data_IF_496966427656
#
_entry.id   IF_496966427656
#
_cell.length_a   1.000
_cell.length_b   1.000
_cell.length_c   1.000
_cell.angle_alpha   90.00
_cell.angle_beta   90.00
_cell.angle_gamma   90.00
#
_symmetry.space_group_name_H-M   'P 1'
#
loop_
_entity.id
_entity.type
_entity.pdbx_description
1 polymer ?
#
# COMPACT_ATOMS: atom_id res chain seq x y z
N UNK A 1 20.73 -30.68 0.46
CA UNK A 1 19.94 -30.01 -0.33
C UNK A 1 18.36 -30.10 -0.33
N UNK A 2 17.70 -29.56 0.28
CA UNK A 2 15.99 -29.40 0.65
C UNK A 2 15.07 -29.80 -0.27
N UNK A 3 14.58 -30.52 -0.56
CA UNK A 3 13.90 -31.17 -1.93
C UNK A 3 12.62 -30.04 -2.38
N UNK A 4 12.50 -29.47 -3.86
CA UNK A 4 11.79 -28.69 -3.90
C UNK A 4 10.92 -28.87 -5.05
N UNK A 5 11.20 -30.04 -5.62
CA UNK A 5 10.08 -31.00 -6.26
C UNK A 5 9.22 -31.52 -5.57
N UNK A 6 7.75 -31.48 -5.97
CA UNK A 6 6.99 -32.27 -5.34
C UNK A 6 5.81 -32.69 -6.78
N UNK A 7 5.19 -33.53 -6.46
CA UNK A 7 3.51 -33.60 -7.31
C UNK A 7 2.72 -32.78 -6.62
N UNK A 8 1.54 -32.56 -7.64
CA UNK A 8 0.99 -32.03 -7.26
C UNK A 8 -0.39 -32.94 -6.40
N UNK A 9 -0.74 -34.16 -6.66
CA UNK A 9 -0.58 -34.72 -5.33
C UNK A 9 -0.25 -34.38 -4.17
N UNK A 10 0.84 -34.13 -4.29
CA UNK A 10 1.76 -34.38 -2.54
C UNK A 10 1.42 -32.12 -2.25
N UNK A 11 1.32 -31.60 -3.14
CA UNK A 11 1.27 -30.12 -2.47
C UNK A 11 -0.28 -30.56 -2.46
N UNK A 12 -1.01 -30.81 -2.86
CA UNK A 12 -2.61 -30.76 -2.72
C UNK A 12 -2.91 -31.29 -1.49
N UNK A 13 -2.37 -32.13 -1.04
CA UNK A 13 -2.48 -33.37 0.49
C UNK A 13 -2.19 -32.19 1.40
N UNK A 14 -1.02 -31.95 0.95
CA UNK A 14 -0.50 -30.73 2.16
C UNK A 14 -1.14 -29.56 2.30
N UNK A 15 -1.86 -29.47 1.42
CA UNK A 15 -2.86 -27.80 1.36
C UNK A 15 -4.08 -27.82 2.04
N UNK A 16 -4.67 -29.38 1.85
CA UNK A 16 -5.88 -29.73 2.53
C UNK A 16 -5.38 -30.21 3.94
N UNK A 17 -4.55 -30.54 4.14
CA UNK A 17 -4.38 -30.95 5.75
C UNK A 17 -3.79 -29.17 6.31
N UNK A 18 -3.16 -28.38 5.94
CA UNK A 18 -3.07 -26.82 6.37
C UNK A 18 -4.59 -26.33 6.60
N UNK A 19 -5.42 -26.62 5.88
CA UNK A 19 -6.64 -25.90 5.83
C UNK A 19 -7.53 -26.69 7.05
N UNK A 20 -7.33 -27.68 7.06
CA UNK A 20 -7.81 -28.42 8.62
C UNK A 20 -7.16 -27.94 9.65
N UNK A 21 -5.69 -27.25 9.80
CA UNK A 21 -5.26 -26.50 11.15
C UNK A 21 -6.08 -25.31 11.15
N UNK A 22 -6.30 -24.54 10.19
CA UNK A 22 -7.23 -23.37 10.17
C UNK A 22 -6.70 -22.48 9.08
N UNK A 23 -7.34 -21.25 8.83
CA UNK A 23 -7.11 -19.75 8.05
C UNK A 23 -8.29 -20.15 6.78
N UNK A 24 -7.88 -19.28 5.85
CA UNK A 24 -8.71 -19.12 4.89
C UNK A 24 -8.12 -19.94 3.43
N UNK A 25 -8.79 -20.19 2.86
CA UNK A 25 -8.40 -20.57 1.59
C UNK A 25 -7.30 -19.98 0.70
N UNK A 26 -8.16 -18.61 0.42
CA UNK A 26 -7.36 -17.84 -0.16
C UNK A 26 -5.89 -17.25 -0.15
N UNK A 27 -6.00 -17.37 1.57
CA UNK A 27 -4.52 -16.87 2.43
C UNK A 27 -3.28 -18.07 2.25
N UNK A 28 -3.81 -19.37 2.18
CA UNK A 28 -2.75 -20.42 2.09
C UNK A 28 -2.46 -20.25 0.86
N UNK A 29 -3.29 -19.65 -0.59
CA UNK A 29 -3.41 -20.52 -2.22
C UNK A 29 -2.16 -19.05 -2.26
N UNK A 30 -2.36 -17.80 -1.58
CA UNK A 30 -1.16 -16.22 -2.01
C UNK A 30 -0.36 -17.22 -1.05
N UNK A 31 -0.25 -17.88 -0.13
CA UNK A 31 1.03 -18.07 0.60
C UNK A 31 1.48 -19.08 -0.53
N UNK A 32 1.50 -20.20 -1.22
CA UNK A 32 1.55 -20.98 -2.67
C UNK A 32 2.25 -20.07 -3.73
N UNK A 33 1.84 -19.31 -3.96
CA UNK A 33 1.80 -18.03 -5.08
C UNK A 33 2.99 -17.38 -4.83
N UNK A 34 2.95 -16.72 -3.58
CA UNK A 34 3.95 -15.68 -3.43
C UNK A 34 5.56 -16.53 -2.84
N UNK A 35 4.91 -16.89 -1.73
CA UNK A 35 6.03 -17.84 -1.06
C UNK A 35 6.66 -19.36 -1.76
N UNK A 36 5.45 -20.07 -2.22
CA UNK A 36 5.97 -21.15 -3.20
C UNK A 36 6.37 -21.23 -4.36
N UNK A 37 5.96 -20.04 -5.29
CA UNK A 37 6.07 -19.70 -6.68
C UNK A 37 4.97 -20.46 -7.52
N UNK A 38 3.86 -20.94 -6.56
CA UNK A 38 2.92 -21.95 -7.60
C UNK A 38 1.78 -21.01 -8.04
N UNK A 39 1.83 -20.25 -8.69
CA UNK A 39 0.58 -19.53 -9.46
C UNK A 39 -0.74 -20.47 -9.42
N UNK A 40 -1.97 -19.25 -9.47
CA UNK A 40 -3.39 -20.33 -9.31
C UNK A 40 -3.44 -21.00 -10.89
N UNK A 41 -3.18 -20.63 -11.55
CA UNK A 41 -3.51 -21.42 -12.95
C UNK A 41 -2.55 -22.25 -12.91
N UNK A 42 -1.66 -23.03 -12.00
CA UNK A 42 -0.71 -24.26 -11.42
C UNK A 42 -1.55 -25.12 -10.67
N UNK A 43 -2.27 -24.53 -9.63
CA UNK A 43 -3.01 -24.92 -8.61
C UNK A 43 -3.96 -25.68 -9.51
N UNK A 44 -4.86 -25.37 -10.28
CA UNK A 44 -6.07 -25.60 -11.12
C UNK A 44 -5.22 -27.20 -11.95
N UNK A 45 -4.07 -27.10 -12.48
CA UNK A 45 -3.29 -27.44 -13.56
C UNK A 45 -3.15 -29.19 -12.58
N UNK A 46 -2.97 -28.56 -11.11
CA UNK A 46 -2.77 -29.98 -10.28
C UNK A 46 -3.56 -30.46 -9.95
N UNK A 47 -5.00 -29.95 -10.15
CA UNK A 47 -6.39 -30.91 -10.20
C UNK A 47 -6.88 -31.86 -11.70
N UNK A 48 -5.88 -31.34 -12.60
CA UNK A 48 -6.44 -32.30 -13.72
C UNK A 48 -5.18 -33.02 -14.43
N UNK A 49 -4.19 -32.42 -13.47
CA UNK A 49 -2.42 -33.64 -13.93
C UNK A 49 -1.85 -33.97 -12.53
N UNK A 50 -2.94 -34.50 -11.56
CA UNK A 50 -2.48 -34.59 -10.09
C UNK A 50 -0.62 -35.49 -9.95
N UNK A 51 -0.14 -36.02 -11.15
CA UNK A 51 0.68 -36.73 -11.04
C UNK A 51 1.97 -35.60 -11.37
N UNK A 52 2.12 -34.72 -11.90
CA UNK A 52 2.62 -34.13 -12.97
C UNK A 52 3.72 -33.20 -11.48
N UNK A 53 5.08 -33.30 -11.95
CA UNK A 53 5.73 -32.63 -10.97
C UNK A 53 5.95 -31.19 -10.94
N UNK A 54 5.65 -29.93 -9.55
CA UNK A 54 6.27 -28.76 -9.73
C UNK A 54 7.61 -28.72 -8.71
N UNK A 55 7.68 -27.33 -9.20
CA UNK A 55 9.02 -27.03 -8.44
C UNK A 55 8.66 -25.90 -7.82
N UNK A 56 8.83 -25.79 -6.23
CA UNK A 56 8.92 -24.54 -5.51
C UNK A 56 9.89 -23.51 -5.65
N UNK A 57 9.82 -22.18 -5.41
CA UNK A 57 10.88 -21.56 -4.41
C UNK A 57 11.27 -22.30 -3.34
N UNK A 58 10.18 -22.59 -2.06
CA UNK A 58 11.13 -23.12 -1.17
C UNK A 58 9.98 -24.10 -0.31
N UNK A 59 11.12 -24.99 0.18
CA UNK A 59 10.20 -26.34 0.74
C UNK A 59 8.89 -26.47 1.10
N UNK A 60 7.91 -27.25 1.53
CA UNK A 60 6.82 -27.07 2.14
C UNK A 60 6.63 -27.28 3.54
N UNK A 61 7.59 -27.64 4.12
CA UNK A 61 8.16 -27.83 5.66
C UNK A 61 8.14 -26.19 6.12
N UNK A 62 8.94 -25.34 5.24
CA UNK A 62 9.26 -23.90 5.50
C UNK A 62 7.87 -23.55 5.41
N UNK A 63 6.96 -23.30 4.26
CA UNK A 63 5.97 -23.12 3.62
C UNK A 63 4.62 -23.20 5.29
N UNK A 64 5.00 -24.31 5.73
CA UNK A 64 4.11 -25.11 6.70
C UNK A 64 4.26 -24.27 7.91
N UNK A 65 5.71 -23.88 8.03
CA UNK A 65 6.06 -23.31 9.36
C UNK A 65 5.55 -21.42 9.42
N UNK A 66 5.71 -21.12 8.37
CA UNK A 66 5.10 -19.90 8.23
C UNK A 66 3.36 -20.05 8.28
N UNK A 67 2.29 -20.83 7.43
CA UNK A 67 1.15 -20.95 7.67
C UNK A 67 1.19 -20.94 9.20
N UNK A 68 1.23 -21.42 9.91
CA UNK A 68 0.70 -22.26 11.46
C UNK A 68 1.75 -20.63 12.20
N UNK A 69 2.81 -20.11 11.63
CA UNK A 69 2.77 -18.88 12.56
C UNK A 69 1.87 -18.11 12.06
N UNK A 70 1.63 -17.76 10.96
CA UNK A 70 -0.02 -16.59 10.82
C UNK A 70 -1.02 -17.15 11.78
N UNK A 71 -1.58 -18.48 11.94
CA UNK A 71 -2.68 -18.88 12.13
C UNK A 71 -2.48 -18.50 13.85
N UNK A 72 -1.33 -19.20 14.25
CA UNK A 72 -1.09 -19.14 15.90
C UNK A 72 -0.63 -17.73 16.20
N UNK A 73 -0.26 -17.09 15.67
CA UNK A 73 0.03 -15.87 16.61
C UNK A 73 -0.37 -14.59 15.67
N UNK A 74 -1.28 -14.74 14.53
CA UNK A 74 -1.90 -13.35 13.63
C UNK A 74 -1.31 -12.46 12.87
N UNK A 75 -0.26 -13.41 13.02
CA UNK A 75 0.71 -12.51 11.85
C UNK A 75 0.31 -12.16 10.25
N UNK A 76 0.37 -11.33 9.61
CA UNK A 76 -0.09 -11.18 8.22
C UNK A 76 1.30 -12.25 7.36
N UNK A 77 0.76 -12.48 6.79
CA UNK A 77 1.59 -13.47 5.74
C UNK A 77 2.99 -12.54 5.02
N UNK A 78 2.07 -11.41 4.78
CA UNK A 78 3.07 -10.46 3.83
C UNK A 78 4.18 -10.25 4.33
N UNK A 79 3.75 -10.00 5.96
CA UNK A 79 5.18 -9.91 7.23
C UNK A 79 5.81 -10.85 7.49
N UNK A 80 5.68 -12.12 7.13
CA UNK A 80 6.20 -13.27 7.37
C UNK A 80 7.10 -13.95 6.18
N UNK A 81 6.28 -13.25 4.99
CA UNK A 81 7.55 -13.47 3.81
C UNK A 81 8.19 -12.00 3.48
N UNK A 82 7.98 -10.89 4.22
CA UNK A 82 8.83 -9.65 3.99
C UNK A 82 8.15 -8.89 2.60
N UNK A 83 7.16 -9.41 2.18
CA UNK A 83 6.67 -9.31 0.83
C UNK A 83 5.53 -8.79 0.24
N UNK A 84 5.03 -8.01 -0.06
CA UNK A 84 3.73 -7.62 -0.75
C UNK A 84 3.87 -7.37 -2.32
N UNK A 85 3.47 -8.12 -2.95
CA UNK A 85 2.71 -7.85 -4.42
C UNK A 85 2.04 -6.19 -4.55
N UNK A 86 2.30 -5.73 -5.50
CA UNK A 86 1.45 -4.32 -5.69
C UNK A 86 1.61 -4.29 -7.02
N UNK A 87 0.32 -3.29 -7.71
CA UNK A 87 0.62 -3.58 -9.36
C UNK A 87 1.49 -4.61 -9.68
N UNK A 88 2.30 -4.13 -10.21
CA UNK A 88 3.27 -4.72 -11.48
C UNK A 88 4.35 -5.06 -10.79
N UNK A 89 4.84 -4.97 -9.83
CA UNK A 89 5.97 -4.70 -8.54
C UNK A 89 5.78 -5.74 -7.50
N UNK A 90 6.82 -6.33 -6.77
CA UNK A 90 6.79 -6.41 -5.36
C UNK A 90 7.55 -5.75 -4.00
N UNK A 91 7.16 -5.27 -3.44
CA UNK A 91 7.28 -4.05 -2.44
C UNK A 91 8.17 -5.00 -1.10
N UNK A 92 8.65 -4.31 -0.72
CA UNK A 92 9.32 -5.18 0.80
C UNK A 92 8.27 -4.41 1.81
N UNK A 93 7.77 -5.53 2.75
CA UNK A 93 7.47 -4.91 3.98
C UNK A 93 7.48 -5.30 4.99
N UNK A 94 7.00 -4.64 5.76
CA UNK A 94 7.24 -5.12 7.40
C UNK A 94 6.08 -4.14 8.72
N UNK A 95 6.50 -4.42 9.77
CA UNK A 95 5.66 -4.15 11.07
C UNK A 95 6.10 -2.56 10.72
N UNK A 96 7.00 -1.96 10.28
CA UNK A 96 7.03 -0.50 9.96
C UNK A 96 6.34 0.18 9.38
N UNK A 97 5.25 0.31 8.71
CA UNK A 97 4.75 0.66 8.07
C UNK A 97 3.42 -0.29 7.16
N UNK A 98 2.08 -0.05 7.20
CA UNK A 98 1.23 0.29 6.65
C UNK A 98 1.58 -0.61 5.54
N UNK A 99 0.87 -2.67 5.38
CA UNK A 99 1.08 -3.03 4.09
C UNK A 99 0.00 -2.68 3.67
N UNK A 100 0.64 -2.08 1.81
CA UNK A 100 -0.18 -1.37 0.83
C UNK A 100 -1.19 -2.13 0.47
N UNK A 101 -2.29 -1.43 0.78
CA UNK A 101 -3.92 -1.73 0.26
C UNK A 101 -3.72 -1.69 -1.46
N UNK A 102 -4.33 -2.99 -1.79
CA UNK A 102 -4.81 -2.81 -3.75
C UNK A 102 -5.94 -1.39 -3.75
N UNK A 103 -6.91 -0.99 -2.74
CA UNK A 103 -7.45 0.05 -3.22
C UNK A 103 -6.52 1.03 -3.60
N UNK A 104 -5.64 1.06 -2.81
CA UNK A 104 -4.63 2.13 -3.04
C UNK A 104 -3.68 2.61 -4.38
N UNK A 105 -3.39 1.19 -5.16
CA UNK A 105 -3.18 1.27 -6.19
C UNK A 105 -4.38 2.53 -7.26
N UNK A 106 -5.36 2.67 -6.79
CA UNK A 106 -6.03 3.49 -7.85
C UNK A 106 -5.78 4.88 -7.47
N UNK A 107 -5.36 4.97 -6.62
CA UNK A 107 -4.66 6.82 -6.14
C UNK A 107 -3.72 7.19 -7.34
N UNK A 108 -2.71 5.79 -7.82
CA UNK A 108 -1.93 6.49 -8.83
C UNK A 108 -2.32 5.88 -10.10
N UNK A 109 -3.94 5.61 -10.47
CA UNK A 109 -4.67 5.73 -12.00
C UNK A 109 -5.17 6.72 -11.98
N UNK A 110 -5.67 7.38 -10.85
CA UNK A 110 -6.29 8.65 -11.04
C UNK A 110 -6.00 9.51 -11.08
N UNK A 111 -4.28 9.71 -10.54
CA UNK A 111 -2.87 10.15 -11.16
C UNK A 111 -2.49 10.27 -12.62
N UNK A 112 -2.18 9.17 -12.78
CA UNK A 112 -2.00 8.66 -14.22
C UNK A 112 -2.90 9.65 -15.41
N UNK A 113 -4.44 10.10 -14.87
CA UNK A 113 -5.16 10.17 -16.06
C UNK A 113 -5.18 11.68 -15.93
N UNK A 114 -4.24 12.57 -15.54
CA UNK A 114 -3.88 13.74 -15.66
C UNK A 114 -2.31 14.03 -16.04
N UNK A 115 -1.75 13.20 -15.45
CA UNK A 115 -0.46 12.95 -16.30
C UNK A 115 0.28 12.07 -16.64
N UNK A 116 1.18 12.29 -17.30
CA UNK A 116 1.52 11.35 -17.94
C UNK A 116 3.07 11.12 -18.25
N UNK A 117 3.36 9.99 -19.09
CA UNK A 117 5.44 10.23 -18.49
C UNK A 117 6.18 11.19 -19.40
N UNK A 118 5.13 12.20 -19.57
CA UNK A 118 6.40 13.51 -20.05
C UNK A 118 6.02 14.67 -19.07
N UNK A 119 5.41 14.54 -18.04
CA UNK A 119 5.35 14.99 -16.90
C UNK A 119 6.87 15.83 -16.37
N UNK A 120 6.99 16.82 -16.45
CA UNK A 120 8.02 16.96 -15.86
C UNK A 120 8.18 18.02 -14.19
N UNK A 121 7.23 18.12 -13.84
CA UNK A 121 6.70 18.61 -12.10
C UNK A 121 6.86 17.89 -10.88
N UNK A 122 6.67 18.72 -10.59
CA UNK A 122 7.07 18.22 -8.72
C UNK A 122 5.92 17.60 -8.30
N UNK A 123 6.19 16.49 -8.06
CA UNK A 123 4.59 15.68 -6.71
C UNK A 123 5.11 15.44 -5.13
N UNK A 124 4.44 15.15 -3.95
CA UNK A 124 4.80 14.90 -3.06
C UNK A 124 4.32 13.71 -2.58
N UNK A 125 4.18 12.73 -2.16
CA UNK A 125 3.67 11.03 -1.31
C UNK A 125 3.73 11.46 0.06
N UNK A 126 2.43 12.22 0.60
CA UNK A 126 2.56 12.14 2.36
C UNK A 126 2.02 11.25 2.96
N UNK A 127 3.43 10.47 3.85
CA UNK A 127 3.06 9.59 4.76
C UNK A 127 3.37 8.00 3.80
N UNK A 128 3.93 7.74 3.02
CA UNK A 128 4.90 7.04 2.39
C UNK A 128 4.55 6.09 2.80
N UNK A 129 5.20 5.31 3.91
CA UNK A 129 4.96 4.55 4.33
C UNK A 129 5.93 3.46 3.89
N UNK A 130 5.56 2.19 3.95
CA UNK A 130 6.81 1.53 2.58
C UNK A 130 7.25 2.24 1.39
N UNK A 131 6.93 3.14 0.78
CA UNK A 131 7.07 3.81 -0.39
C UNK A 131 5.79 3.20 -1.78
N UNK A 132 5.04 2.51 -1.71
CA UNK A 132 3.94 2.06 -2.39
C UNK A 132 4.15 3.04 -3.62
N UNK A 133 3.12 3.82 -3.09
CA UNK A 133 2.77 5.50 -3.59
C UNK A 133 4.38 6.24 -4.59
N UNK A 134 5.15 6.53 -3.44
CA UNK A 134 6.36 6.80 -4.16
C UNK A 134 7.08 6.04 -5.36
N UNK A 135 7.37 4.72 -5.28
CA UNK A 135 7.80 3.86 -5.94
C UNK A 135 6.97 4.15 -7.55
N UNK A 136 5.34 3.72 -7.63
CA UNK A 136 4.73 3.77 -8.50
C UNK A 136 4.61 5.20 -9.04
N UNK A 137 4.84 6.17 -8.62
CA UNK A 137 4.66 7.60 -9.65
C UNK A 137 5.51 7.40 -9.91
N UNK A 138 7.49 7.50 -9.28
CA UNK A 138 8.75 7.17 -9.87
C UNK A 138 8.99 6.36 -10.82
N UNK A 139 8.01 5.39 -11.41
CA UNK A 139 7.78 4.78 -12.66
C UNK A 139 7.38 4.89 -13.59
N UNK A 140 6.19 5.91 -12.94
CA UNK A 140 5.53 6.54 -14.68
C UNK A 140 5.82 7.43 -14.86
N UNK A 141 5.87 8.23 -14.00
CA UNK A 141 6.72 9.49 -14.50
C UNK A 141 8.12 10.15 -14.34
N UNK A 142 8.91 9.41 -15.02
CA UNK A 142 10.06 8.98 -15.39
C UNK A 142 11.06 10.34 -14.74
N UNK A 143 10.08 11.18 -15.79
CA UNK A 143 11.14 12.80 -15.74
C UNK A 143 10.68 13.90 -15.02
N UNK A 144 10.10 13.39 -13.94
CA UNK A 144 9.64 14.37 -12.71
C UNK A 144 10.44 14.09 -11.53
N UNK A 145 10.08 14.96 -10.61
CA UNK A 145 10.88 15.53 -9.25
C UNK A 145 9.80 14.67 -7.76
N UNK A 146 10.40 13.73 -7.92
CA UNK A 146 9.69 13.00 -6.27
C UNK A 146 9.86 13.64 -4.98
N UNK A 147 9.38 13.90 -3.85
CA UNK A 147 9.29 13.91 -2.68
C UNK A 147 8.15 13.02 -1.61
N UNK A 148 8.99 12.36 -1.12
CA UNK A 148 8.35 11.20 -0.12
C UNK A 148 8.45 11.70 1.19
N UNK A 149 7.69 11.78 2.06
CA UNK A 149 7.79 12.10 3.33
C UNK A 149 6.82 11.05 4.21
N UNK A 150 8.05 10.65 4.97
CA UNK A 150 7.38 9.64 6.34
C UNK A 150 7.70 10.03 7.93
N UNK A 151 6.85 10.10 8.75
CA UNK A 151 7.58 10.36 9.90
C UNK A 151 8.04 9.80 10.70
N UNK A 152 8.05 7.94 10.78
CA UNK A 152 9.44 7.61 11.25
C UNK A 152 10.15 6.82 10.50
N UNK A 153 11.54 7.15 11.29
CA UNK A 153 12.54 6.87 10.45
C UNK A 153 12.70 5.09 10.08
N UNK A 154 12.08 4.40 10.76
CA UNK A 154 12.15 2.96 9.99
C UNK A 154 11.75 2.75 9.36
N UNK A 155 10.54 3.79 8.61
CA UNK A 155 9.68 3.63 7.55
C UNK A 155 10.46 4.06 6.46
N UNK A 156 10.83 4.87 6.60
CA UNK A 156 11.75 5.90 5.51
C UNK A 156 13.10 4.81 5.26
N UNK A 157 13.67 4.06 6.27
CA UNK A 157 14.72 3.25 6.03
C UNK A 157 13.85 1.89 4.56
N UNK A 158 12.58 1.97 5.25
CA UNK A 158 11.75 0.63 4.24
C UNK A 158 11.92 1.08 2.81
N UNK A 159 10.84 2.33 2.79
CA UNK A 159 10.80 3.32 1.83
C UNK A 159 11.77 3.11 0.79
N UNK A 160 13.30 3.78 1.31
CA UNK A 160 14.47 3.92 1.16
C UNK A 160 15.15 2.68 -0.04
N UNK A 161 14.81 1.28 0.91
CA UNK A 161 14.79 0.53 0.30
C UNK A 161 14.66 -0.26 -1.19
N UNK A 162 12.52 0.22 -1.08
CA UNK A 162 11.80 -0.06 -2.28
C UNK A 162 12.15 1.03 -3.48
N UNK A 163 12.55 2.08 -2.83
CA UNK A 163 13.18 3.15 -4.33
C UNK A 163 14.07 2.56 -4.71
N UNK A 164 15.10 2.62 -4.01
CA UNK A 164 16.49 2.29 -4.76
C UNK A 164 16.43 0.39 -5.31
N UNK A 165 15.48 -0.48 -4.57
CA UNK A 165 15.97 -1.58 -5.66
C UNK A 165 14.29 -1.26 -7.04
N UNK A 166 13.09 -0.96 -6.86
CA UNK A 166 12.41 -0.74 -7.81
C UNK A 166 12.34 0.18 -8.80
N UNK A 167 12.79 1.66 -8.20
CA UNK A 167 13.01 2.55 -9.21
C UNK A 167 14.41 3.66 -8.93
N UNK A 168 15.67 2.40 -9.16
CA UNK A 168 16.94 3.25 -8.91
C UNK A 168 17.70 4.55 -9.67
N UNK A 169 16.20 5.18 -10.94
CA UNK A 169 16.88 6.06 -11.75
C UNK A 169 16.21 7.29 -11.51
N UNK A 170 14.81 6.95 -10.65
CA UNK A 170 14.24 7.84 -10.51
C UNK A 170 14.34 9.17 -9.53
N UNK A 171 14.12 10.40 -9.63
CA UNK A 171 14.64 11.65 -8.91
C UNK A 171 13.45 11.38 -7.90
N UNK A 172 14.09 10.88 -7.07
CA UNK A 172 13.33 10.62 -5.85
C UNK A 172 13.92 11.28 -4.72
N UNK A 173 13.45 12.16 -3.38
CA UNK A 173 13.86 12.47 -2.24
C UNK A 173 12.99 12.25 -1.02
N UNK A 174 13.37 11.39 0.02
CA UNK A 174 12.96 10.75 1.30
C UNK A 174 12.97 11.79 2.22
N UNK A 175 12.02 12.47 2.93
CA UNK A 175 12.20 13.17 4.16
C UNK A 175 11.48 12.57 5.01
N UNK A 176 12.06 12.48 6.59
CA UNK A 176 11.97 12.43 7.79
C UNK A 176 11.34 13.87 8.47
N UNK A 177 9.74 13.44 8.60
CA UNK A 177 9.18 14.34 9.17
C UNK A 177 7.40 14.37 9.11
N UNK A 178 6.53 15.28 9.82
CA UNK A 178 5.40 15.54 9.58
C UNK A 178 4.96 16.51 8.52
N UNK A 179 4.02 15.43 7.26
CA UNK A 179 3.88 16.16 6.27
C UNK A 179 4.17 16.82 5.36
N UNK A 180 3.86 18.88 5.46
CA UNK A 180 4.57 19.61 4.98
C UNK A 180 5.72 19.78 5.29
N UNK A 181 6.23 19.56 6.87
CA UNK A 181 6.89 20.54 7.44
C UNK A 181 8.59 19.84 7.11
N UNK A 182 8.61 19.17 6.20
CA UNK A 182 9.75 18.84 5.60
C UNK A 182 10.03 19.44 4.00
N UNK A 183 8.82 19.92 3.92
CA UNK A 183 9.12 20.12 1.93
C UNK A 183 8.92 21.74 1.72
N UNK A 184 9.07 22.43 3.26
CA UNK A 184 8.79 23.83 3.13
C UNK A 184 9.57 24.55 2.11
N UNK A 185 11.07 24.15 1.84
CA UNK A 185 12.22 24.59 0.53
C UNK A 185 10.99 24.75 -0.95
N UNK A 186 10.11 23.48 -1.45
CA UNK A 186 9.18 23.34 -2.11
C UNK A 186 7.86 24.06 -2.54
N UNK A 187 7.75 24.69 -1.57
CA UNK A 187 5.97 25.32 -1.26
C UNK A 187 5.63 26.13 -2.45
N UNK A 188 4.22 25.93 -2.98
CA UNK A 188 4.13 26.52 -3.95
C UNK A 188 4.75 25.85 -5.44
N UNK A 189 5.09 24.93 -5.24
CA UNK A 189 5.50 24.00 -6.56
C UNK A 189 5.04 22.69 -6.55
N UNK A 190 4.67 21.96 -6.12
CA UNK A 190 3.83 21.13 -6.27
C UNK A 190 2.78 20.61 -6.90
N UNK A 191 2.40 20.23 -8.48
CA UNK A 191 1.60 19.61 -9.13
C UNK A 191 0.51 18.77 -8.91
N UNK A 192 1.47 17.86 -8.15
CA UNK A 192 0.40 16.87 -7.83
C UNK A 192 0.87 16.33 -6.12
N UNK A 193 -0.20 15.94 -5.72
CA UNK A 193 0.25 15.53 -4.20
C UNK A 193 -1.31 14.15 -3.67
N UNK A 194 -0.17 13.41 -3.56
CA UNK A 194 -1.06 11.83 -3.02
C UNK A 194 -1.12 11.96 -1.23
N UNK A 195 -1.61 11.32 -0.57
CA UNK A 195 -2.11 10.59 0.62
C UNK A 195 -2.69 9.17 0.91
N UNK A 196 -2.19 8.35 1.45
CA UNK A 196 -3.00 7.66 2.05
C UNK A 196 -3.02 7.63 3.60
N UNK A 197 -3.60 9.04 4.24
CA UNK A 197 -3.04 9.19 6.04
C UNK A 197 -4.28 8.39 6.51
N UNK A 198 -3.29 7.95 8.08
CA UNK A 198 -4.41 7.37 9.37
C UNK A 198 -5.89 8.35 9.07
N UNK A 199 -6.97 6.95 8.94
CA UNK A 199 -7.75 7.69 9.10
C UNK A 199 -9.08 7.17 9.92
N UNK A 200 -8.78 6.36 10.47
CA UNK A 200 -9.27 5.45 11.60
C UNK A 200 -9.31 6.27 13.14
N UNK A 201 -11.22 6.58 13.30
CA UNK A 201 -10.96 7.11 14.51
C UNK A 201 -10.82 6.55 15.71
N UNK A 202 -9.85 7.06 16.99
CA UNK A 202 -9.39 6.24 18.00
C UNK A 202 -10.29 5.55 18.24
N UNK A 203 -11.52 5.49 19.14
CA UNK A 203 -12.40 4.81 19.49
C UNK A 203 -12.76 3.17 18.51
N UNK A 204 -12.20 3.88 17.33
CA UNK A 204 -12.79 2.08 16.78
C UNK A 204 -11.14 1.32 16.80
N UNK A 205 -10.30 1.63 16.87
CA UNK A 205 -9.13 0.92 16.80
C UNK A 205 -8.48 -0.31 17.68
N UNK A 206 -9.59 -0.27 18.70
CA UNK A 206 -9.54 -1.53 19.44
C UNK A 206 -10.69 -2.61 18.88
N UNK A 207 -11.65 -2.25 18.19
CA UNK A 207 -12.24 -3.45 17.58
C UNK A 207 -12.05 -3.52 15.63
N UNK A 208 -10.59 -3.35 15.56
CA UNK A 208 -9.84 -3.87 14.35
C UNK A 208 -9.90 -5.31 14.24
N UNK A 209 -9.46 -5.75 13.21
CA UNK A 209 -9.31 -7.80 12.81
C UNK A 209 -7.64 -7.36 13.82
N UNK A 210 -7.69 -8.39 14.94
CA UNK A 210 -6.28 -8.28 15.81
C UNK A 210 -4.93 -8.49 15.02
N UNK A 211 -5.32 -9.33 13.54
CA UNK A 211 -4.22 -9.17 12.43
C UNK A 211 -3.61 -7.72 12.32
N UNK A 212 -4.74 -7.12 11.94
CA UNK A 212 -4.32 -5.54 12.10
C UNK A 212 -3.50 -5.17 13.23
N UNK A 213 -4.61 -4.87 13.79
CA UNK A 213 -4.62 -3.93 15.31
C UNK A 213 -3.33 -4.53 16.28
N UNK A 214 -2.53 -6.08 16.15
CA UNK A 214 -1.24 -6.27 16.22
C UNK A 214 -0.28 -6.38 16.26
N UNK A 215 -0.69 -5.63 14.51
CA UNK A 215 0.69 -6.36 13.68
C UNK A 215 1.63 -4.92 12.80
N UNK A 216 0.28 -4.00 12.45
CA UNK A 216 0.82 -2.64 11.94
C UNK A 216 0.85 -1.33 12.80
N UNK A 217 1.34 -0.45 12.21
CA UNK A 217 1.75 0.51 13.59
C UNK A 217 0.63 1.26 13.85
N UNK A 218 0.12 1.52 14.80
CA UNK A 218 -1.00 2.43 15.22
C UNK A 218 -1.04 4.20 15.19
N UNK A 219 0.29 4.55 14.55
CA UNK A 219 0.46 5.75 13.62
C UNK A 219 -0.26 6.00 12.24
N UNK A 220 0.09 4.78 11.74
CA UNK A 220 -0.38 4.32 10.02
C UNK A 220 -2.00 4.41 10.17
N UNK A 221 -2.33 3.84 11.30
CA UNK A 221 -3.78 3.70 11.54
C UNK A 221 -4.85 4.71 12.05
N UNK A 222 -4.35 5.37 13.01
CA UNK A 222 -4.97 6.04 14.19
C UNK A 222 -4.98 7.61 13.45
N UNK A 223 -6.44 7.82 12.91
CA UNK A 223 -6.97 9.56 12.63
C UNK A 223 -6.86 10.54 13.51
N UNK A 224 -7.44 10.51 14.56
CA UNK A 224 -7.61 10.98 16.15
C UNK A 224 -9.11 10.63 16.22
N UNK A 225 -9.84 11.71 17.20
CA UNK A 225 -10.62 11.48 17.58
C UNK A 225 -12.18 11.22 16.86
N UNK A 226 -12.01 11.67 15.27
CA UNK A 226 -13.24 11.48 14.45
C UNK A 226 -12.32 10.94 12.90
N UNK A 227 -11.37 10.14 12.69
CA UNK A 227 -10.45 10.45 12.15
C UNK A 227 -10.32 11.20 10.79
N UNK A 228 -9.99 12.34 11.41
CA UNK A 228 -9.68 13.30 10.16
C UNK A 228 -8.86 14.21 10.51
N UNK A 229 -7.68 14.10 11.78
CA UNK A 229 -6.54 15.11 11.69
C UNK A 229 -5.77 14.88 11.03
N UNK A 230 -5.16 14.18 10.05
CA UNK A 230 -4.43 13.95 9.47
C UNK A 230 -4.55 14.60 8.18
N UNK A 231 -6.35 14.36 7.33
CA UNK A 231 -6.99 15.31 6.35
C UNK A 231 -7.14 16.60 6.88
N UNK A 232 -7.17 17.09 8.01
CA UNK A 232 -7.35 18.56 8.54
C UNK A 232 -6.20 19.17 8.21
N UNK A 233 -4.74 18.66 8.62
CA UNK A 233 -3.21 19.26 7.96
C UNK A 233 -2.60 18.96 6.74
N UNK A 234 -3.01 18.10 6.09
CA UNK A 234 -2.88 17.89 4.72
C UNK A 234 -3.22 18.82 3.93
N UNK A 235 -4.71 19.09 4.11
CA UNK A 235 -5.48 20.18 3.04
C UNK A 235 -4.88 21.34 3.87
N UNK A 236 -5.43 21.87 4.87
CA UNK A 236 -4.89 23.12 5.30
C UNK A 236 -3.29 23.80 4.61
N UNK A 237 -2.51 22.79 4.75
CA UNK A 237 -1.00 22.91 4.29
C UNK A 237 -0.76 22.87 2.81
N UNK A 238 -2.08 22.64 2.18
CA UNK A 238 -2.07 22.06 0.53
C UNK A 238 -1.97 23.29 -0.20
N UNK A 239 -2.56 24.29 0.18
CA UNK A 239 -3.19 25.30 -0.45
C UNK A 239 -2.00 26.46 -0.67
N UNK A 240 -1.29 26.44 0.29
CA UNK A 240 0.55 27.22 0.20
C UNK A 240 1.32 26.48 -0.38
N UNK A 241 1.50 24.99 -0.48
CA UNK A 241 2.43 24.50 -0.88
C UNK A 241 2.15 23.43 -2.51
N UNK A 242 0.70 23.59 -2.35
CA UNK A 242 0.68 23.40 -4.22
C UNK A 242 0.91 24.43 -4.75
N UNK A 243 1.03 23.86 -6.18
CA UNK A 243 1.27 25.28 -7.40
C UNK A 243 -0.30 25.28 -7.12
N UNK A 244 -0.81 26.86 -8.44
CA UNK A 244 -2.18 26.76 -8.52
C UNK A 244 -2.52 26.04 -9.79
N UNK A 245 -3.50 24.93 -10.19
CA UNK A 245 -3.73 23.92 -10.77
C UNK A 245 -3.50 22.66 -10.69
N UNK A 246 -2.48 22.56 -9.44
CA UNK A 246 -1.93 21.61 -8.80
C UNK A 246 -3.28 20.52 -8.38
N UNK A 247 -3.41 19.38 -8.29
CA UNK A 247 -3.92 18.37 -8.02
C UNK A 247 -3.33 18.10 -6.38
N UNK A 248 -4.48 17.62 -5.57
CA UNK A 248 -4.51 17.14 -4.41
C UNK A 248 -5.24 15.56 -4.39
N UNK A 249 -5.12 14.61 -4.38
CA UNK A 249 -5.80 13.12 -4.08
C UNK A 249 -5.68 12.23 -2.78
N UNK A 250 -6.67 12.17 -2.21
CA UNK A 250 -6.20 11.87 -1.06
C UNK A 250 -7.40 10.37 -0.44
N UNK A 251 -6.73 9.16 -0.51
CA UNK A 251 -7.54 8.20 0.37
C UNK A 251 -8.12 8.55 1.78
N UNK A 252 -9.71 7.90 1.73
CA UNK A 252 -10.25 8.09 2.92
C UNK A 252 -11.16 6.79 3.42
N UNK A 253 -11.84 6.57 4.89
CA UNK A 253 -12.71 5.83 4.27
C UNK A 253 -14.40 6.05 3.34
N UNK A 254 -14.31 5.22 3.12
CA UNK A 254 -15.84 5.49 2.70
C UNK A 254 -16.90 6.37 3.22
N UNK A 255 -17.19 6.44 4.80
CA UNK A 255 -17.92 7.35 5.43
C UNK A 255 -17.48 8.41 5.71
N UNK A 256 -16.42 8.86 5.39
CA UNK A 256 -15.61 10.37 5.87
C UNK A 256 -15.44 11.19 4.30
N UNK A 257 -16.00 10.48 3.17
CA UNK A 257 -16.06 11.02 1.85
C UNK A 257 -17.00 12.46 1.69
N UNK A 258 -18.06 12.79 2.46
CA UNK A 258 -18.47 14.28 2.71
C UNK A 258 -17.73 15.00 3.37
N UNK A 259 -17.30 14.63 4.36
CA UNK A 259 -16.42 15.30 5.56
C UNK A 259 -14.79 16.05 4.68
N UNK A 260 -14.36 14.98 3.96
CA UNK A 260 -13.16 15.35 3.40
C UNK A 260 -13.10 16.04 2.30
N UNK A 261 -14.09 16.12 1.82
CA UNK A 261 -15.03 16.97 0.31
C UNK A 261 -15.01 18.53 1.00
N UNK A 262 -15.82 18.38 1.99
CA UNK A 262 -15.85 19.59 2.60
C UNK A 262 -14.71 20.41 3.19
N UNK A 263 -13.73 19.74 3.70
CA UNK A 263 -12.32 20.13 4.52
C UNK A 263 -12.19 20.63 3.00
N UNK A 264 -11.90 20.04 1.97
CA UNK A 264 -11.34 20.58 0.59
C UNK A 264 -11.55 21.91 -0.16
N UNK A 265 -13.08 21.97 0.11
CA UNK A 265 -13.88 23.46 -0.40
C UNK A 265 -13.94 23.96 0.75
N UNK A 266 -13.86 23.87 1.99
CA UNK A 266 -13.07 25.11 3.13
C UNK A 266 -12.39 25.52 2.63
N UNK A 267 -11.13 24.87 2.32
CA UNK A 267 -9.38 25.28 2.06
C UNK A 267 -9.55 25.98 0.60
N UNK A 268 -10.53 26.31 -0.07
CA UNK A 268 -10.47 27.01 -1.62
C UNK A 268 -10.06 25.91 -2.49
N UNK A 269 -10.32 24.71 -2.39
CA UNK A 269 -10.01 23.82 -3.73
C UNK A 269 -11.27 24.07 -4.57
N UNK A 270 -11.01 24.01 -5.63
CA UNK A 270 -11.37 23.83 -6.99
C UNK A 270 -11.71 22.40 -7.20
N UNK A 271 -13.00 22.20 -8.43
CA UNK A 271 -12.93 20.80 -9.10
C UNK A 271 -13.02 19.50 -7.96
N UNK A 272 -13.55 19.52 -7.06
CA UNK A 272 -13.58 19.27 -5.23
C UNK A 272 -14.63 17.74 -6.25
N UNK A 273 -14.26 16.89 -5.78
CA UNK A 273 -14.86 15.19 -6.27
C UNK A 273 -14.20 14.10 -5.26
N UNK A 274 -15.41 13.57 -5.33
CA UNK A 274 -15.05 11.91 -5.28
C UNK A 274 -14.99 10.77 -6.22
N UNK A 275 -14.00 9.89 -6.14
CA UNK A 275 -13.82 9.17 -6.68
C UNK A 275 -13.98 7.33 -5.82
N UNK A 276 -14.73 6.52 -6.65
CA UNK A 276 -14.69 4.97 -6.66
C UNK A 276 -14.12 3.51 -6.60
N UNK A 277 -13.71 2.75 -5.65
CA UNK A 277 -13.07 2.05 -5.84
C UNK A 277 -13.82 0.93 -6.75
N UNK A 278 -13.04 -0.04 -7.15
CA UNK A 278 -13.53 -1.29 -8.00
C UNK A 278 -14.59 -1.80 -7.29
N UNK A 279 -15.42 -1.97 -5.98
CA UNK A 279 -16.34 -2.19 -5.52
C UNK A 279 -17.41 -1.45 -5.67
N UNK A 280 -17.10 -0.03 -5.98
CA UNK A 280 -18.21 1.16 -5.89
C UNK A 280 -17.91 1.96 -4.95
N UNK A 281 -17.22 1.76 -4.03
CA UNK A 281 -17.22 2.48 -2.34
C UNK A 281 -16.72 3.50 -2.47
N UNK A 282 -16.82 4.76 -2.28
CA UNK A 282 -16.55 6.13 -2.48
C UNK A 282 -15.12 6.13 -1.47
N UNK A 283 -13.87 6.12 -2.13
CA UNK A 283 -12.79 6.56 -0.99
C UNK A 283 -11.59 6.87 -1.79
N UNK A 284 -11.88 7.91 -2.37
CA UNK A 284 -10.80 8.79 -3.02
C UNK A 284 -11.75 10.01 -3.16
N UNK A 285 -10.89 11.09 -2.52
CA UNK A 285 -11.20 12.77 -2.38
C UNK A 285 -9.83 13.23 -3.29
N UNK A 286 -10.44 14.05 -4.46
CA UNK A 286 -9.55 14.76 -5.26
C UNK A 286 -10.16 16.70 -5.15
N UNK A 287 -9.21 17.18 -5.50
CA UNK A 287 -9.64 18.38 -5.70
C UNK A 287 -8.11 19.52 -6.39
N UNK A 288 -8.37 19.97 -6.77
CA UNK A 288 -7.55 21.15 -7.95
C UNK A 288 -6.95 22.64 -6.93
N UNK A 289 -6.01 22.90 -6.65
CA UNK A 289 -5.49 23.97 -5.92
C UNK A 289 -5.97 25.89 -6.96
N UNK A 290 -6.12 26.01 -5.91
CA UNK A 290 -6.59 27.75 -6.64
C UNK A 290 -5.61 29.37 -6.86
#
# INVERSE_FOLDING_TARGET
MKNLEFSGTEILLWRKKLLSYGGRRVDLDWLLDIGGGVRWSELQLMLIEPNRSFILNQPLDFLQSLWEEHIDKQIPLQHLLGLCPWRDFELEVSAAALIPRQETELLIDLALRRFDKNFFGLWADLGTGSGALAVALARALPDSTGHAVEFSDVAVSLASRNLKRLAPQANVELHLGSWWQPLRPWWGMFDLVLANPPYIPSAVLNGLDPIVRNNEPHIALCGGPDGLNAFREIISGASTAMLIGGWLMLEHHHDQSDQVLDLMCKAGFQDVSYEKDLEGVKRFALGRNQ
#
